data_IF_673669399707
#
_entry.id   IF_673669399707
#
_cell.length_a   1.000
_cell.length_b   1.000
_cell.length_c   1.000
_cell.angle_alpha   90.00
_cell.angle_beta   90.00
_cell.angle_gamma   90.00
#
_symmetry.space_group_name_H-M   'P 1'
#
loop_
_entity.id
_entity.type
_entity.pdbx_description
1 polymer ?
#
# COMPACT_ATOMS: atom_id res chain seq x y z
N UNK A 1 -6.37 -11.31 21.66
CA UNK A 1 -5.66 -11.52 20.20
C UNK A 1 -7.20 -11.05 19.57
N UNK A 2 -6.78 -10.37 18.28
CA UNK A 2 -7.94 -10.34 17.15
C UNK A 2 -7.23 -10.50 16.09
N UNK A 3 -7.47 -11.09 15.47
CA UNK A 3 -7.15 -11.54 14.36
C UNK A 3 -7.20 -10.36 13.05
N UNK A 4 -6.23 -10.25 12.24
CA UNK A 4 -5.73 -9.14 11.79
C UNK A 4 -7.20 -8.82 10.48
N UNK A 5 -7.54 -8.58 9.65
CA UNK A 5 -8.71 -8.05 9.17
C UNK A 5 -8.76 -6.98 8.03
N UNK A 6 -9.11 -6.76 6.74
CA UNK A 6 -8.86 -6.05 6.11
C UNK A 6 -10.34 -5.35 6.11
N UNK A 7 -10.15 -3.67 6.64
CA UNK A 7 -11.65 -3.10 6.27
C UNK A 7 -11.93 -2.36 5.52
N UNK A 8 -10.90 -1.57 4.91
CA UNK A 8 -10.75 -0.92 3.17
C UNK A 8 -9.14 -1.38 2.53
N UNK A 9 -10.07 -2.27 1.51
CA UNK A 9 -9.30 -2.46 0.45
C UNK A 9 -8.71 -1.44 -0.72
N UNK A 10 -7.09 -1.83 -0.74
CA UNK A 10 -6.78 -0.17 -2.46
C UNK A 10 -8.03 -0.78 -3.59
N UNK A 11 -8.36 0.46 -3.89
CA UNK A 11 -8.81 0.91 -5.54
C UNK A 11 -7.71 0.96 -6.21
N UNK A 12 -8.35 0.53 -7.45
CA UNK A 12 -7.26 1.32 -8.62
C UNK A 12 -7.34 2.38 -8.81
N UNK A 13 -6.25 3.32 -8.77
CA UNK A 13 -6.08 4.79 -9.07
C UNK A 13 -5.34 5.11 -9.86
N UNK A 14 -5.69 6.07 -10.51
CA UNK A 14 -5.03 7.09 -11.83
C UNK A 14 -4.78 7.75 -11.39
N UNK A 15 -3.38 8.73 -11.67
CA UNK A 15 -3.27 9.40 -11.27
C UNK A 15 -2.07 10.26 -12.25
N UNK A 16 -2.22 11.50 -13.08
CA UNK A 16 -1.45 11.98 -14.07
C UNK A 16 0.16 12.04 -13.31
N UNK A 17 0.74 12.36 -14.64
CA UNK A 17 2.24 12.41 -14.22
C UNK A 17 2.11 13.49 -13.60
N UNK A 18 3.53 13.11 -12.47
CA UNK A 18 3.84 14.15 -11.31
C UNK A 18 2.83 14.34 -10.59
N UNK A 19 1.72 14.10 -10.75
CA UNK A 19 0.85 13.81 -9.62
C UNK A 19 1.03 13.05 -8.34
N UNK A 20 0.80 13.25 -6.80
CA UNK A 20 0.69 12.41 -5.72
C UNK A 20 -0.53 11.46 -5.74
N UNK A 21 -0.39 10.38 -5.80
CA UNK A 21 -1.51 9.30 -5.42
C UNK A 21 -1.27 8.88 -4.24
N UNK A 22 -2.40 8.25 -3.89
CA UNK A 22 -2.89 7.83 -2.66
C UNK A 22 -3.53 6.18 -2.95
N UNK A 23 -2.98 5.40 -2.47
CA UNK A 23 -3.52 4.10 -2.44
C UNK A 23 -4.12 3.51 -0.90
N UNK A 24 -5.70 3.48 -0.53
CA UNK A 24 -5.85 3.42 0.90
C UNK A 24 -5.86 2.19 0.63
N UNK A 25 -5.49 1.54 2.35
CA UNK A 25 -5.15 0.21 2.69
C UNK A 25 -5.60 0.30 4.10
N UNK A 26 -6.97 -0.13 4.93
CA UNK A 26 -7.01 -0.49 6.56
C UNK A 26 -7.43 -1.63 6.68
N UNK A 27 -6.44 -2.17 8.03
CA UNK A 27 -6.44 -3.31 8.56
C UNK A 27 -6.89 -3.22 9.75
N UNK A 28 -7.23 -4.10 10.65
CA UNK A 28 -7.86 -3.96 11.60
C UNK A 28 -7.16 -5.31 12.53
N UNK A 29 -6.57 -5.37 14.00
CA UNK A 29 -6.45 -6.25 14.32
C UNK A 29 -5.75 -5.96 15.72
N UNK A 30 -5.48 -7.02 16.63
CA UNK A 30 -4.25 -6.85 17.99
C UNK A 30 -3.94 -7.68 18.64
N UNK A 31 -2.41 -7.99 18.27
CA UNK A 31 -1.71 -6.15 17.91
C UNK A 31 -2.18 -5.72 16.95
N UNK A 32 -1.94 -4.21 16.74
CA UNK A 32 -1.98 -3.90 15.17
C UNK A 32 -1.00 -4.38 13.88
N UNK A 33 -1.90 -4.69 12.82
CA UNK A 33 -0.83 -5.52 11.66
C UNK A 33 -0.23 -4.86 10.90
N UNK A 34 0.75 -5.31 10.42
CA UNK A 34 1.58 -4.71 10.33
C UNK A 34 1.57 -4.87 8.08
N UNK A 35 1.08 -3.54 7.37
CA UNK A 35 0.42 -3.51 6.44
C UNK A 35 2.02 -3.73 5.07
N UNK A 36 1.85 -3.89 4.31
CA UNK A 36 3.21 -4.42 2.81
C UNK A 36 2.36 -4.60 1.68
N UNK A 37 2.79 -3.41 1.18
CA UNK A 37 2.82 -2.81 -0.84
C UNK A 37 3.73 -4.12 -1.20
N UNK A 38 2.84 -4.25 -2.21
CA UNK A 38 3.31 -5.75 -3.28
C UNK A 38 3.36 -4.85 -4.90
N UNK A 39 4.10 -4.21 -5.60
CA UNK A 39 3.91 -4.31 -7.32
C UNK A 39 4.82 -5.65 -7.88
N UNK A 40 3.63 -5.62 -8.68
CA UNK A 40 4.36 -7.37 -9.56
C UNK A 40 4.70 -8.25 -8.55
N UNK A 41 4.39 -8.55 -7.79
CA UNK A 41 5.17 -9.53 -6.73
C UNK A 41 6.13 -9.17 -6.05
N UNK A 42 6.91 -8.14 -6.00
CA UNK A 42 7.83 -7.47 -5.28
C UNK A 42 7.43 -6.76 -4.39
N UNK A 43 7.76 -6.74 -2.81
CA UNK A 43 7.47 -5.76 -2.18
C UNK A 43 7.88 -5.01 -2.39
N UNK A 44 7.18 -3.55 -1.82
CA UNK A 44 7.50 -2.06 -2.07
C UNK A 44 8.20 -1.61 0.02
N UNK A 45 9.18 -1.26 -0.98
CA UNK A 45 9.97 -0.70 0.39
C UNK A 45 9.92 1.17 0.37
N UNK A 46 9.30 1.70 1.55
CA UNK A 46 9.35 2.82 1.63
C UNK A 46 10.88 3.46 1.46
N UNK A 47 10.88 4.62 0.81
CA UNK A 47 11.83 5.60 0.50
C UNK A 47 11.17 6.86 0.52
N UNK A 48 12.12 8.35 -0.07
CA UNK A 48 12.00 9.44 0.02
C UNK A 48 10.58 9.54 -1.49
N UNK A 49 10.15 8.64 -2.22
CA UNK A 49 8.86 8.48 -2.95
C UNK A 49 7.86 8.02 -2.42
N UNK A 50 8.19 6.98 -1.60
CA UNK A 50 6.54 6.00 -0.99
C UNK A 50 6.88 5.89 0.52
N UNK A 51 6.00 6.61 0.95
CA UNK A 51 5.60 6.75 2.02
C UNK A 51 4.43 5.81 2.62
N UNK A 52 4.20 4.70 3.64
CA UNK A 52 3.19 4.32 4.13
C UNK A 52 3.11 4.62 5.16
N UNK A 53 1.68 5.24 5.62
CA UNK A 53 0.96 5.82 6.30
C UNK A 53 0.86 4.93 7.92
N UNK A 54 0.62 5.38 8.59
CA UNK A 54 0.22 4.44 10.00
C UNK A 54 -1.21 4.08 9.91
N UNK A 55 -1.69 4.77 9.24
CA UNK A 55 -3.55 4.01 8.82
C UNK A 55 -3.50 2.46 7.95
N UNK A 56 -2.25 1.98 7.40
CA UNK A 56 -1.88 1.28 6.13
C UNK A 56 -1.97 1.72 4.72
N UNK A 57 -2.02 3.02 4.31
CA UNK A 57 -2.16 3.92 3.06
C UNK A 57 -0.88 4.15 2.40
N UNK A 58 -0.79 3.71 1.06
CA UNK A 58 0.48 4.15 0.84
C UNK A 58 0.29 4.99 -0.57
N UNK A 59 1.46 6.16 0.31
CA UNK A 59 1.32 7.16 -0.29
C UNK A 59 2.60 7.74 -1.58
N UNK A 60 2.82 7.65 -2.52
CA UNK A 60 3.70 8.08 -3.97
C UNK A 60 3.91 9.94 -3.78
N UNK A 61 5.11 9.98 -3.46
CA UNK A 61 5.27 11.71 -3.92
C UNK A 61 4.90 12.11 -5.70
N UNK A 62 5.20 12.58 -5.97
CA UNK A 62 4.87 13.34 -7.36
C UNK A 62 6.34 12.96 -8.51
N UNK A 63 6.83 12.13 -7.94
CA UNK A 63 7.94 11.96 -9.34
C UNK A 63 7.77 10.18 -9.58
N UNK A 64 7.12 9.58 -9.86
CA UNK A 64 6.91 8.45 -10.60
C UNK A 64 6.86 8.28 -12.02
N UNK A 65 8.35 8.70 -12.65
CA UNK A 65 8.60 8.24 -13.65
C UNK A 65 8.53 6.76 -14.29
N UNK A 66 7.64 6.11 -13.53
CA UNK A 66 7.73 4.39 -13.44
C UNK A 66 5.81 4.43 -14.45
N UNK A 67 5.19 5.36 -14.54
CA UNK A 67 3.85 5.08 -15.04
C UNK A 67 3.41 5.48 -16.39
N UNK A 68 4.80 4.64 -17.25
CA UNK A 68 4.35 4.71 -18.75
C UNK A 68 3.07 3.18 -18.78
N UNK A 69 3.57 2.41 -18.18
CA UNK A 69 2.61 1.04 -18.38
C UNK A 69 1.44 0.92 -16.89
N UNK A 70 0.29 1.41 -17.23
CA UNK A 70 -0.52 0.77 -16.12
C UNK A 70 -0.60 -0.81 -16.23
N UNK A 71 0.11 -1.05 -15.52
CA UNK A 71 0.05 -2.66 -15.18
C UNK A 71 -0.52 -2.95 -13.90
N UNK A 72 -1.65 -3.45 -13.38
CA UNK A 72 -2.25 -4.27 -12.28
C UNK A 72 -1.40 -3.71 -11.29
N UNK A 73 -1.54 -2.55 -10.16
CA UNK A 73 -1.31 -2.52 -9.22
C UNK A 73 -2.44 -3.56 -8.44
N UNK A 74 -2.01 -5.22 -8.06
CA UNK A 74 -3.46 -6.07 -7.75
C UNK A 74 -2.57 -6.85 -6.49
N UNK A 75 -1.90 -6.21 -5.62
CA UNK A 75 -1.16 -7.24 -4.40
C UNK A 75 -0.79 -5.87 -2.89
N UNK A 76 -1.45 -6.07 -1.92
CA UNK A 76 -1.23 -6.32 -0.45
C UNK A 76 -1.56 -7.49 0.10
N UNK A 77 -0.08 -7.33 0.82
CA UNK A 77 0.02 -8.82 2.18
C UNK A 77 -0.25 -8.27 3.05
N UNK A 78 -1.03 -8.61 4.26
CA UNK A 78 -1.03 -8.15 5.66
C UNK A 78 -0.84 -9.75 6.18
N UNK A 79 0.91 -8.98 6.73
CA UNK A 79 1.30 -10.22 7.97
C UNK A 79 0.95 -10.50 9.46
N UNK A 80 0.30 -11.43 9.57
CA UNK A 80 0.02 -11.76 10.60
C UNK A 80 1.22 -11.70 11.46
N UNK A 81 1.82 -11.01 11.97
CA UNK A 81 2.74 -11.66 13.14
C UNK A 81 1.90 -11.25 14.46
N UNK A 82 2.12 -12.48 14.67
CA UNK A 82 1.54 -12.69 15.90
C UNK A 82 2.09 -14.22 16.20
N UNK A 83 3.61 -14.01 16.86
CA UNK A 83 3.57 -14.57 18.40
C UNK A 83 4.36 -13.55 19.34
#
# INVERSE_FOLDING_TARGET
QQRPRITEHPTDAVAAKEEPLTLNCKATGRPPPDIIWFHNGVPLVPDERKVILPEGSLFFLSDVHLFQYVELWQSIKIFELAL
#
